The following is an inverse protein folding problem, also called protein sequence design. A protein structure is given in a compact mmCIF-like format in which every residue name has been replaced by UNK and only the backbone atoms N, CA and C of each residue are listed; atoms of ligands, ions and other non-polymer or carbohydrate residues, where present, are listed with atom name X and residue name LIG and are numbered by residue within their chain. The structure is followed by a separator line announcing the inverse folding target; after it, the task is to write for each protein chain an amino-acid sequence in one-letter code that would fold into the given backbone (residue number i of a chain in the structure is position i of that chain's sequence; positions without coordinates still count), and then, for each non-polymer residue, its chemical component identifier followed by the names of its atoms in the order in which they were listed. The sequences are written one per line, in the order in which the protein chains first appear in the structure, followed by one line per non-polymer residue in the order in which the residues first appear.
data_IF_391059635434
#
_entry.id   IF_391059635434
#
_cell.length_a   1.000
_cell.length_b   1.000
_cell.length_c   1.000
_cell.angle_alpha   90.00
_cell.angle_beta   90.00
_cell.angle_gamma   90.00
#
_symmetry.space_group_name_H-M   'P 1'
#
loop_
_entity.id
_entity.type
_entity.pdbx_description
1 polymer ?
#
# COMPACT_ATOMS: atom_id res chain seq x y z
N UNK A 1 0.57 -9.79 -10.65
CA UNK A 1 0.95 -8.32 -11.46
C UNK A 1 0.44 -8.80 -12.99
N UNK A 2 0.34 -7.83 -13.82
CA UNK A 2 -0.06 -8.00 -15.04
C UNK A 2 0.47 -6.76 -15.74
N UNK A 3 0.52 -6.70 -16.91
CA UNK A 3 0.05 -5.16 -17.86
C UNK A 3 -1.21 -4.43 -18.12
N UNK A 4 -2.30 -5.29 -17.90
CA UNK A 4 -3.41 -5.08 -18.07
C UNK A 4 -4.58 -5.32 -17.17
N UNK A 5 -5.36 -4.41 -16.55
CA UNK A 5 -6.12 -5.17 -15.44
C UNK A 5 -6.86 -5.83 -15.62
N UNK A 6 -7.58 -6.03 -16.98
CA UNK A 6 -8.27 -7.69 -17.68
C UNK A 6 -7.81 -9.00 -17.51
N UNK A 7 -6.39 -8.99 -16.82
CA UNK A 7 -5.79 -9.48 -16.51
C UNK A 7 -5.75 -10.20 -15.26
N UNK A 8 -6.01 -9.38 -14.56
CA UNK A 8 -5.65 -9.78 -12.99
C UNK A 8 -7.26 -10.55 -12.65
N UNK A 9 -8.29 -10.44 -12.97
CA UNK A 9 -9.16 -11.04 -12.08
C UNK A 9 -9.22 -12.93 -12.74
N UNK A 10 -8.85 -13.52 -14.35
CA UNK A 10 -8.34 -14.52 -14.20
C UNK A 10 -7.00 -15.17 -13.68
N UNK A 11 -6.00 -14.37 -13.15
CA UNK A 11 -4.81 -14.79 -12.27
C UNK A 11 -5.52 -14.84 -11.46
N UNK A 12 -5.74 -13.75 -10.45
CA UNK A 12 -6.37 -14.11 -9.16
C UNK A 12 -7.58 -15.20 -9.22
N UNK A 13 -8.10 -15.64 -9.80
CA UNK A 13 -9.19 -16.65 -9.60
C UNK A 13 -8.60 -18.06 -9.75
N UNK A 14 -7.45 -18.14 -10.44
CA UNK A 14 -6.57 -19.30 -10.40
C UNK A 14 -5.66 -19.86 -8.84
N UNK A 15 -5.24 -18.38 -8.22
CA UNK A 15 -4.56 -18.44 -7.06
C UNK A 15 -5.20 -18.05 -5.67
N UNK A 16 -6.62 -17.84 -5.57
CA UNK A 16 -7.46 -18.30 -5.00
C UNK A 16 -8.33 -19.64 -4.75
N UNK A 17 -7.81 -20.51 -5.73
CA UNK A 17 -8.44 -21.74 -5.33
C UNK A 17 -9.89 -22.19 -5.21
N UNK A 18 -9.46 -23.04 -3.78
CA UNK A 18 -10.88 -23.18 -3.53
C UNK A 18 -11.29 -21.82 -2.58
N UNK A 19 -11.19 -20.71 -2.38
CA UNK A 19 -11.56 -19.67 -2.16
C UNK A 19 -12.07 -18.78 -3.39
N UNK A 20 -11.80 -19.11 -4.30
CA UNK A 20 -12.21 -17.80 -5.07
C UNK A 20 -13.88 -17.64 -5.41
N UNK A 21 -14.46 -18.62 -4.73
CA UNK A 21 -16.01 -18.30 -4.78
C UNK A 21 -16.05 -16.91 -4.11
N UNK A 22 -15.71 -17.05 -2.91
CA UNK A 22 -15.71 -15.99 -1.91
C UNK A 22 -15.37 -14.49 -2.39
N UNK A 23 -14.88 -14.41 -3.57
CA UNK A 23 -14.08 -13.23 -3.99
C UNK A 23 -15.23 -12.68 -4.75
N UNK A 24 -15.78 -13.20 -5.80
CA UNK A 24 -17.07 -13.35 -6.57
C UNK A 24 -16.14 -12.37 -7.81
N UNK A 25 -15.34 -13.07 -8.78
CA UNK A 25 -14.39 -12.77 -9.50
C UNK A 25 -15.65 -12.63 -10.63
N UNK A 26 -16.35 -13.51 -11.13
CA UNK A 26 -17.28 -13.77 -12.34
C UNK A 26 -18.37 -12.50 -12.17
N UNK A 27 -18.77 -11.89 -10.94
CA UNK A 27 -20.03 -11.08 -11.11
C UNK A 27 -19.68 -9.35 -11.76
N UNK A 28 -20.58 -9.41 -12.69
CA UNK A 28 -20.16 -7.69 -13.20
C UNK A 28 -20.23 -6.95 -12.53
N UNK A 29 -19.61 -5.91 -12.35
CA UNK A 29 -19.40 -4.58 -11.36
C UNK A 29 -20.23 -3.50 -12.13
N UNK A 30 -21.09 -3.08 -11.53
CA UNK A 30 -21.31 -1.88 -12.57
C UNK A 30 -20.86 -0.33 -11.72
N UNK A 31 -20.23 -0.06 -12.04
CA UNK A 31 -19.77 1.44 -11.94
C UNK A 31 -20.53 2.27 -11.39
N UNK A 32 -21.20 2.43 -12.24
CA UNK A 32 -22.50 3.31 -11.72
C UNK A 32 -23.30 2.58 -9.99
N UNK A 33 -22.99 2.14 -10.00
CA UNK A 33 -24.22 1.36 -8.52
C UNK A 33 -22.63 1.61 -7.39
N UNK A 34 -21.52 1.92 -7.09
CA UNK A 34 -20.49 1.80 -6.66
C UNK A 34 -20.35 3.26 -5.70
N UNK A 35 -19.98 3.27 -4.74
CA UNK A 35 -19.84 4.27 -3.60
C UNK A 35 -17.91 4.69 -3.79
N UNK A 36 -17.63 5.87 -4.03
CA UNK A 36 -17.05 6.25 -3.94
C UNK A 36 -16.06 6.87 -3.48
N UNK A 37 -14.62 7.16 -2.54
CA UNK A 37 -14.57 8.07 -1.55
C UNK A 37 -12.78 8.03 -2.05
N UNK A 38 -12.31 9.33 -1.07
CA UNK A 38 -11.05 9.63 -1.84
C UNK A 38 -10.54 10.35 -0.60
N UNK A 39 -8.83 9.92 -0.51
CA UNK A 39 -7.67 11.12 0.15
C UNK A 39 -6.88 11.41 -0.49
N UNK A 40 -6.25 12.52 -0.32
CA UNK A 40 -5.24 12.98 -1.92
C UNK A 40 -3.79 13.15 -0.92
N UNK A 41 -3.72 12.78 0.62
CA UNK A 41 -2.97 12.23 1.21
C UNK A 41 -3.16 11.58 2.93
N UNK A 42 -2.42 11.03 3.61
CA UNK A 42 -2.40 10.49 4.39
C UNK A 42 -2.40 11.49 5.92
N UNK A 43 -2.27 13.04 5.30
CA UNK A 43 -2.62 13.86 6.37
C UNK A 43 -1.48 14.41 6.82
N UNK A 44 -0.34 14.50 6.19
CA UNK A 44 0.71 14.71 6.52
C UNK A 44 1.84 14.73 7.57
N UNK A 45 2.25 12.99 7.49
CA UNK A 45 3.20 12.41 8.59
C UNK A 45 4.24 13.15 8.18
N UNK A 46 4.97 13.20 9.36
CA UNK A 46 6.43 14.47 9.30
C UNK A 46 7.61 13.24 8.59
N UNK A 47 7.47 11.86 8.84
CA UNK A 47 8.59 11.23 8.11
C UNK A 47 8.13 10.58 6.89
N UNK A 48 7.15 10.98 6.31
CA UNK A 48 6.90 9.98 4.66
C UNK A 48 6.48 11.58 3.91
N UNK A 49 7.27 11.47 2.36
CA UNK A 49 6.69 12.51 1.70
C UNK A 49 5.27 12.92 1.09
N UNK A 50 5.86 14.76 1.01
CA UNK A 50 4.16 14.83 0.73
C UNK A 50 4.22 14.61 -0.46
N UNK A 51 2.86 13.93 -0.75
CA UNK A 51 2.14 13.18 -2.06
C UNK A 51 2.41 14.69 -3.34
N UNK A 52 3.31 14.23 -4.26
CA UNK A 52 3.82 15.29 -5.21
C UNK A 52 2.43 15.77 -6.11
N UNK A 53 2.46 17.07 -7.00
CA UNK A 53 1.26 17.66 -7.23
C UNK A 53 0.80 16.66 -8.88
N UNK A 54 1.42 16.02 -9.06
CA UNK A 54 0.59 16.06 -10.33
C UNK A 54 0.58 14.44 -9.49
N UNK A 55 0.34 13.43 -9.10
CA UNK A 55 -0.64 12.73 -8.36
C UNK A 55 -2.03 13.18 -8.26
N UNK A 56 -1.90 14.02 -7.17
CA UNK A 56 -2.90 14.84 -6.97
C UNK A 56 -3.77 14.84 -8.00
N UNK A 57 -3.33 15.69 -9.00
CA UNK A 57 -3.48 15.94 -10.18
C UNK A 57 -4.18 14.91 -11.18
N UNK A 58 -3.72 14.05 -11.45
CA UNK A 58 -3.96 12.35 -11.83
C UNK A 58 -5.16 11.82 -11.10
N UNK A 59 -5.37 12.06 -9.72
CA UNK A 59 -6.25 11.65 -9.00
C UNK A 59 -7.46 12.11 -9.08
N UNK A 60 -7.52 13.63 -9.02
CA UNK A 60 -8.58 14.80 -9.35
C UNK A 60 -9.15 14.22 -10.90
N UNK A 61 -8.33 13.83 -11.49
CA UNK A 61 -8.86 13.72 -13.19
C UNK A 61 -9.25 12.23 -13.28
N UNK A 62 -9.26 11.59 -12.28
CA UNK A 62 -10.01 9.83 -12.37
C UNK A 62 -11.55 10.80 -11.51
N UNK A 63 -11.49 11.59 -10.65
CA UNK A 63 -12.35 11.70 -9.81
C UNK A 63 -13.78 12.84 -10.81
N UNK A 64 -12.88 13.06 -11.48
CA UNK A 64 -14.22 14.13 -12.54
C UNK A 64 -14.14 13.29 -14.00
N UNK A 65 -13.98 12.17 -14.02
CA UNK A 65 -14.08 10.93 -15.28
C UNK A 65 -14.96 10.31 -14.78
N UNK A 66 -14.82 10.34 -13.00
CA UNK A 66 -16.03 8.50 -12.76
C UNK A 66 -17.24 9.84 -12.37
N UNK A 67 -17.25 10.82 -12.01
CA UNK A 67 -18.73 12.18 -11.83
C UNK A 67 -19.09 11.65 -13.28
N UNK A 68 -18.51 12.26 -14.17
CA UNK A 68 -18.83 12.89 -15.67
C UNK A 68 -19.58 11.01 -16.42
N UNK A 69 -18.78 10.29 -16.37
CA UNK A 69 -18.95 9.40 -17.48
C UNK A 69 -20.25 8.05 -16.42
N UNK A 70 -20.07 8.09 -15.01
CA UNK A 70 -20.88 7.36 -14.56
C UNK A 70 -22.28 8.24 -13.24
N UNK A 71 -22.05 9.35 -13.54
CA UNK A 71 -23.14 10.19 -12.62
C UNK A 71 -23.15 10.16 -10.60
N UNK A 72 -21.67 9.18 -10.35
CA UNK A 72 -21.59 9.11 -9.57
C UNK A 72 -20.74 9.95 -8.60
N UNK A 73 -21.32 10.34 -7.23
CA UNK A 73 -20.75 11.40 -6.06
C UNK A 73 -19.33 11.04 -5.74
N UNK A 74 -18.13 11.41 -5.72
CA UNK A 74 -16.90 10.80 -5.34
C UNK A 74 -16.92 11.75 -4.02
N UNK A 75 -16.48 11.10 -3.21
CA UNK A 75 -16.86 11.85 -1.43
C UNK A 75 -14.98 11.83 -0.85
N UNK A 76 -15.20 13.22 -0.87
CA UNK A 76 -13.89 13.41 0.07
C UNK A 76 -13.86 12.52 1.56
N UNK A 77 -13.00 12.14 1.99
CA UNK A 77 -13.14 11.40 3.42
C UNK A 77 -12.06 12.69 3.78
N UNK A 78 -11.66 12.75 5.49
CA UNK A 78 -10.59 13.02 6.54
C UNK A 78 -10.39 12.46 7.39
N UNK A 79 -9.54 11.03 6.98
CA UNK A 79 -9.74 9.89 8.22
C UNK A 79 -8.18 10.41 8.96
N UNK A 80 -8.00 10.96 9.99
CA UNK A 80 -6.95 11.17 10.47
C UNK A 80 -6.11 10.45 11.52
N UNK A 81 -6.49 8.92 11.12
CA UNK A 81 -5.84 7.85 11.98
C UNK A 81 -4.52 7.58 10.78
N UNK A 82 -5.02 7.66 9.85
CA UNK A 82 -4.38 7.47 8.64
C UNK A 82 -2.65 8.32 8.68
N UNK A 83 -3.00 9.38 9.38
CA UNK A 83 -1.14 9.94 9.41
C UNK A 83 -0.49 9.43 10.69
N UNK A 84 -1.01 8.20 11.29
CA UNK A 84 -0.19 7.31 12.42
C UNK A 84 0.27 5.81 11.29
N UNK A 85 0.07 5.73 10.25
CA UNK A 85 -0.08 4.59 9.34
C UNK A 85 1.03 3.78 9.66
N UNK A 86 2.78 4.22 9.57
CA UNK A 86 3.95 3.72 10.05
C UNK A 86 4.24 3.48 11.33
N UNK A 87 2.97 3.96 12.57
CA UNK A 87 2.96 3.36 13.71
C UNK A 87 2.38 2.55 13.92
N UNK A 88 0.99 2.46 13.03
CA UNK A 88 -0.19 0.96 13.46
C UNK A 88 0.71 -0.21 12.42
N UNK A 89 1.69 0.07 11.62
CA UNK A 89 2.07 -1.11 10.65
C UNK A 89 3.23 -1.67 11.62
N UNK A 90 4.22 -0.68 12.37
CA UNK A 90 4.96 -1.57 13.03
C UNK A 90 4.48 -1.86 14.30
N UNK A 91 3.06 -1.36 14.85
CA UNK A 91 2.81 -2.20 16.17
C UNK A 91 2.43 -3.54 15.61
N UNK A 92 1.34 -3.27 14.61
CA UNK A 92 0.80 -4.85 13.82
C UNK A 92 1.81 -5.78 13.38
N UNK A 93 3.12 -5.34 13.11
CA UNK A 93 4.36 -6.48 12.45
C UNK A 93 4.82 -6.91 13.83
N UNK A 94 4.97 -6.36 15.10
CA UNK A 94 5.59 -6.66 16.18
C UNK A 94 5.46 -8.29 16.55
N UNK A 95 6.29 -8.75 16.97
CA UNK A 95 6.52 -10.28 16.78
C UNK A 95 6.70 -10.50 18.52
N UNK A 96 5.37 -11.84 18.92
CA UNK A 96 5.30 -11.80 20.27
C UNK A 96 6.34 -12.70 20.85
N UNK A 97 7.15 -13.28 20.18
CA UNK A 97 7.77 -14.65 20.26
C UNK A 97 9.58 -14.57 20.20
N UNK A 98 9.99 -13.19 20.38
CA UNK A 98 11.13 -12.67 20.16
C UNK A 98 11.94 -12.91 18.33
N UNK A 99 10.99 -13.63 17.72
CA UNK A 99 11.29 -13.66 16.27
C UNK A 99 11.20 -12.32 15.57
N UNK A 100 12.39 -11.83 15.76
CA UNK A 100 12.26 -10.51 15.26
C UNK A 100 13.19 -10.46 14.08
N UNK A 101 13.40 -9.19 13.13
CA UNK A 101 14.72 -9.16 11.70
C UNK A 101 15.78 -9.92 12.65
N UNK A 102 16.31 -9.41 13.63
CA UNK A 102 17.82 -10.59 13.97
C UNK A 102 17.57 -12.04 13.89
N UNK A 103 16.44 -12.46 14.26
CA UNK A 103 16.09 -14.00 14.19
C UNK A 103 15.87 -13.97 12.55
N UNK A 104 15.05 -13.63 11.43
CA UNK A 104 14.80 -13.87 10.24
C UNK A 104 16.61 -13.82 9.85
N UNK A 105 17.35 -12.58 9.90
CA UNK A 105 18.70 -12.61 9.28
C UNK A 105 19.74 -14.03 10.04
N UNK A 106 19.56 -14.34 10.81
CA UNK A 106 20.28 -15.98 11.62
C UNK A 106 19.70 -16.84 10.48
N UNK A 107 18.87 -17.18 9.66
CA UNK A 107 17.77 -17.92 8.78
C UNK A 107 17.26 -18.85 9.96
N UNK A 108 16.81 -17.91 10.90
CA UNK A 108 16.02 -18.53 11.80
C UNK A 108 15.81 -19.52 13.00
N UNK A 109 17.69 -19.81 12.81
CA UNK A 109 18.69 -20.33 13.73
C UNK A 109 19.01 -19.82 15.06
N UNK A 110 18.74 -18.96 15.65
CA UNK A 110 18.85 -18.04 17.11
C UNK A 110 18.65 -16.50 16.34
N UNK A 111 19.83 -16.08 16.79
CA UNK A 111 19.80 -14.45 16.90
C UNK A 111 21.04 -14.10 16.41
N UNK A 112 21.46 -13.21 15.50
CA UNK A 112 22.30 -12.44 15.16
C UNK A 112 22.94 -11.25 16.26
N UNK A 113 24.08 -11.07 16.59
CA UNK A 113 24.73 -9.98 17.39
C UNK A 113 25.02 -8.97 16.01
N UNK A 114 24.22 -8.22 16.71
CA UNK A 114 24.01 -6.61 16.02
C UNK A 114 25.49 -6.12 15.87
N UNK A 115 25.97 -5.93 16.98
CA UNK A 115 27.45 -5.06 17.22
C UNK A 115 28.20 -5.77 16.74
N UNK A 116 28.22 -7.30 16.51
CA UNK A 116 29.43 -7.95 16.31
C UNK A 116 29.12 -8.23 14.73
N UNK A 117 27.95 -8.12 14.00
CA UNK A 117 27.67 -7.37 12.32
C UNK A 117 28.24 -6.72 12.04
N UNK A 118 27.80 -5.23 12.92
CA UNK A 118 28.31 -4.01 12.56
C UNK A 118 30.10 -3.83 12.58
N UNK A 119 30.53 -4.67 13.14
CA UNK A 119 31.84 -4.41 13.27
C UNK A 119 32.51 -5.68 11.93
N UNK A 120 31.95 -6.22 11.42
CA UNK A 120 32.58 -7.41 10.56
C UNK A 120 32.05 -6.65 9.05
N UNK A 121 30.92 -5.66 8.85
CA UNK A 121 30.54 -5.35 8.18
C UNK A 121 31.31 -3.70 7.93
N UNK A 122 32.08 -3.18 8.45
CA UNK A 122 33.20 -2.36 8.70
C UNK A 122 34.21 -3.00 8.22
N UNK A 123 34.81 -4.40 8.62
CA UNK A 123 35.76 -5.38 7.80
C UNK A 123 35.62 -5.75 6.26
N UNK A 124 34.20 -5.60 6.30
CA UNK A 124 33.71 -6.12 5.01
C UNK A 124 33.62 -7.91 4.97
N UNK A 125 33.28 -8.20 6.40
CA UNK A 125 33.25 -9.46 6.44
C UNK A 125 31.94 -9.98 6.98
N UNK A 126 30.77 -9.07 6.82
CA UNK A 126 29.73 -9.91 7.48
C UNK A 126 29.18 -10.13 5.78
N UNK A 127 28.23 -10.94 6.25
CA UNK A 127 27.25 -11.78 5.47
C UNK A 127 25.56 -11.16 5.49
N UNK A 128 25.77 -9.75 6.07
CA UNK A 128 24.40 -8.97 6.05
C UNK A 128 24.71 -7.53 5.38
N UNK A 129 23.88 -7.09 4.86
CA UNK A 129 23.87 -5.45 4.39
C UNK A 129 24.03 -4.62 5.36
N UNK A 130 24.44 -3.54 5.38
CA UNK A 130 23.84 -2.40 6.33
C UNK A 130 22.69 -1.75 6.42
N UNK A 131 21.83 -1.89 5.35
CA UNK A 131 20.28 -1.70 5.57
C UNK A 131 19.82 -2.74 6.43
N UNK A 132 19.99 -3.62 6.23
CA UNK A 132 19.06 -5.36 7.10
C UNK A 132 19.78 -4.94 8.38
N UNK A 133 21.22 -4.63 9.20
CA UNK A 133 21.54 -4.31 10.27
C UNK A 133 20.86 -2.73 10.95
N UNK A 134 20.69 -2.06 10.17
CA UNK A 134 19.96 -0.86 10.67
C UNK A 134 18.86 -1.17 10.86
N UNK A 135 17.77 -1.84 9.82
CA UNK A 135 16.35 -2.41 9.72
C UNK A 135 16.22 -2.97 11.31
N UNK A 136 17.44 -4.17 11.49
CA UNK A 136 17.20 -5.01 12.63
C UNK A 136 17.60 -4.11 14.05
N UNK A 137 17.96 -3.20 13.99
CA UNK A 137 18.43 -1.96 15.47
C UNK A 137 17.19 -1.16 15.30
N UNK A 138 16.67 -0.92 14.15
CA UNK A 138 15.22 0.04 14.37
C UNK A 138 14.17 -0.58 15.09
N UNK A 139 13.82 -2.01 14.54
CA UNK A 139 12.91 -2.71 14.99
C UNK A 139 13.08 -2.85 16.71
N UNK A 140 14.37 -3.44 17.09
CA UNK A 140 14.70 -3.13 18.46
C UNK A 140 14.44 -2.10 18.95
N UNK A 141 14.45 -1.15 18.81
CA UNK A 141 14.26 0.45 19.37
C UNK A 141 12.42 0.98 18.91
N UNK A 142 11.69 0.08 18.11
CA UNK A 142 10.41 0.42 17.72
C UNK A 142 9.84 -0.21 19.17
N UNK A 143 7.98 0.04 19.00
CA UNK A 143 7.04 -0.62 19.80
C UNK A 143 7.29 -1.80 20.14
N UNK A 144 7.73 -1.80 21.38
CA UNK A 144 7.85 -3.76 21.99
C UNK A 144 6.40 -4.54 22.12
N UNK A 145 6.31 -5.51 21.33
CA UNK A 145 5.04 -6.36 21.82
C UNK A 145 4.79 -6.34 23.48
N UNK A 146 3.35 -6.41 23.12
CA UNK A 146 2.69 -6.40 24.73
C UNK A 146 2.92 -5.02 25.64
N UNK A 147 3.49 -3.88 25.03
CA UNK A 147 3.70 -2.86 25.77
C UNK A 147 2.14 -2.41 25.44
N UNK A 148 2.17 -1.25 26.87
CA UNK A 148 1.02 -0.30 26.55
C UNK A 148 0.34 0.65 25.74
N UNK A 149 1.79 1.04 24.69
CA UNK A 149 1.82 1.74 23.61
C UNK A 149 1.77 0.66 22.74
N UNK A 150 1.88 -0.39 22.64
CA UNK A 150 1.59 -1.44 21.12
C UNK A 150 0.33 -1.83 21.24
N UNK A 151 -0.42 -1.75 22.53
CA UNK A 151 -1.92 -2.42 22.89
C UNK A 151 -2.53 -1.38 22.39
N UNK A 152 -2.28 0.18 22.53
CA UNK A 152 -3.01 1.54 22.12
C UNK A 152 -3.06 1.56 20.56
N UNK A 153 -2.23 1.21 20.08
CA UNK A 153 -2.23 1.29 18.83
C UNK A 153 -2.65 -0.08 17.58
N UNK A 154 -2.26 -1.17 18.66
CA UNK A 154 -3.28 -2.18 18.02
C UNK A 154 -4.90 -2.08 18.24
N UNK A 155 -5.39 -1.25 19.46
CA UNK A 155 -6.65 -0.86 19.72
C UNK A 155 -7.06 0.33 18.29
N UNK A 156 -6.73 0.99 17.98
CA UNK A 156 -6.76 2.00 17.18
C UNK A 156 -6.01 1.60 15.85
N UNK A 157 -5.80 0.31 15.08
CA UNK A 157 -5.87 -0.24 14.12
C UNK A 157 -7.20 -1.18 13.84
N UNK A 158 -7.51 -1.96 15.22
CA UNK A 158 -8.79 -2.30 14.88
C UNK A 158 -10.13 -1.16 14.51
N UNK A 159 -9.84 0.07 15.32
CA UNK A 159 -11.11 0.95 15.41
C UNK A 159 -10.70 1.41 13.86
N UNK A 160 -9.70 1.62 13.91
CA UNK A 160 -9.77 1.83 11.67
C UNK A 160 -10.35 1.31 10.56
N UNK A 161 -10.15 -0.29 10.92
CA UNK A 161 -10.34 -1.28 10.53
C UNK A 161 -11.62 -1.40 10.25
N UNK A 162 -12.44 -0.92 11.66
CA UNK A 162 -14.21 -0.99 11.72
C UNK A 162 -14.58 0.13 10.80
N UNK A 163 -13.77 1.44 11.20
CA UNK A 163 -14.61 2.43 10.61
C UNK A 163 -14.42 2.75 9.08
N UNK A 164 -13.20 1.54 8.40
CA UNK A 164 -13.40 1.26 7.09
C UNK A 164 -14.12 0.22 6.32
N UNK A 165 -14.51 -0.69 7.19
CA UNK A 165 -15.29 -1.79 6.90
C UNK A 165 -16.61 -1.32 6.92
N UNK A 166 -17.24 -0.13 7.96
CA UNK A 166 -18.37 0.68 7.52
C UNK A 166 -18.55 1.52 6.54
N UNK A 167 -17.48 2.14 6.12
CA UNK A 167 -17.68 3.32 5.13
C UNK A 167 -17.45 2.06 3.59
N UNK A 168 -16.97 1.08 3.58
CA UNK A 168 -16.52 0.40 2.07
C UNK A 168 -17.65 -0.90 1.81
N UNK A 169 -17.83 -1.31 2.99
CA UNK A 169 -19.17 -2.51 2.76
C UNK A 169 -18.80 -3.25 1.53
N UNK A 170 -20.12 -4.13 1.52
CA UNK A 170 -19.73 -4.18 -0.12
C UNK A 170 -19.91 -3.42 -1.62
N UNK A 171 -19.96 -2.09 -1.17
CA UNK A 171 -20.23 -1.33 -2.91
C UNK A 171 -19.24 -0.16 -2.53
N UNK A 172 -18.67 -0.06 -1.91
CA UNK A 172 -17.58 0.96 -1.20
C UNK A 172 -16.52 0.87 -2.16
N UNK A 173 -15.70 1.94 -2.75
CA UNK A 173 -14.17 1.87 -3.17
C UNK A 173 -13.81 3.27 -2.68
N UNK A 174 -12.28 3.18 -1.64
CA UNK A 174 -11.47 4.35 -1.27
C UNK A 174 -10.35 4.13 -2.46
N UNK A 175 -10.08 5.64 -3.41
CA UNK A 175 -9.06 5.90 -4.10
C UNK A 175 -7.81 6.73 -3.01
N UNK A 176 -6.77 6.27 -3.17
CA UNK A 176 -5.59 6.72 -2.31
C UNK A 176 -4.47 6.55 -3.25
N UNK A 177 -3.28 7.30 -2.65
CA UNK A 177 -2.41 7.39 -3.50
C UNK A 177 -1.16 6.11 -2.96
N UNK A 178 -0.84 5.09 -4.68
CA UNK A 178 -0.07 4.28 -3.74
C UNK A 178 1.47 4.50 -3.57
N UNK A 179 1.82 5.83 -3.48
CA UNK A 179 2.96 6.61 -3.36
C UNK A 179 2.90 7.72 -3.60
N UNK A 180 3.99 8.54 -2.25
CA UNK A 180 3.56 9.88 -2.68
C UNK A 180 4.71 10.75 -3.48
N UNK A 181 5.10 9.83 -4.13
CA UNK A 181 5.77 10.30 -5.13
C UNK A 181 6.26 9.69 -6.60
N UNK A 182 6.87 10.36 -7.93
CA UNK A 182 6.89 8.93 -8.74
C UNK A 182 8.39 8.15 -8.21
N UNK A 183 8.61 7.54 -9.71
CA UNK A 183 9.68 6.42 -8.93
C UNK A 183 11.16 7.24 -8.41
N UNK A 184 11.60 7.33 -7.49
CA UNK A 184 12.73 7.84 -6.96
C UNK A 184 13.97 7.69 -7.34
N UNK A 185 14.85 8.22 -7.23
CA UNK A 185 16.53 8.04 -7.75
C UNK A 185 17.11 6.85 -6.80
N UNK A 186 18.16 5.66 -7.61
CA UNK A 186 18.91 5.04 -6.76
C UNK A 186 19.51 5.73 -5.65
N UNK A 187 19.86 5.18 -4.58
CA UNK A 187 19.50 5.36 -2.87
C UNK A 187 19.06 6.59 -2.15
N UNK A 188 17.99 7.32 -3.15
CA UNK A 188 16.75 8.49 -2.35
C UNK A 188 16.22 7.81 -1.62
N UNK A 189 15.67 6.18 -2.16
CA UNK A 189 14.80 5.60 -0.39
C UNK A 189 15.46 5.11 0.61
N UNK A 190 16.72 5.68 0.77
CA UNK A 190 17.13 5.50 2.05
C UNK A 190 17.06 6.31 3.26
N UNK A 191 16.91 7.79 1.99
CA UNK A 191 16.21 9.05 3.50
C UNK A 191 14.74 9.14 3.44
N UNK A 192 14.06 8.39 2.57
CA UNK A 192 12.78 8.31 2.40
C UNK A 192 12.19 7.63 2.86
N UNK A 193 12.74 6.46 3.57
CA UNK A 193 12.39 4.91 3.81
C UNK A 193 10.72 4.89 4.58
N UNK A 194 10.12 5.63 4.52
CA UNK A 194 8.68 5.33 5.23
C UNK A 194 7.49 6.02 4.48
N UNK A 195 8.04 5.81 3.26
CA UNK A 195 6.62 6.17 1.90
C UNK A 195 5.93 4.97 1.44
N UNK A 196 6.39 4.06 2.00
CA UNK A 196 5.54 2.67 1.66
C UNK A 196 4.50 2.64 2.53
N UNK A 197 4.53 3.45 3.81
CA UNK A 197 3.50 3.87 4.70
C UNK A 197 1.70 4.01 3.99
N UNK A 198 1.70 4.50 2.73
CA UNK A 198 0.41 4.52 1.86
C UNK A 198 0.29 3.13 1.57
N UNK A 199 0.86 1.99 1.15
CA UNK A 199 0.50 0.92 0.97
C UNK A 199 0.52 0.11 2.17
N UNK A 200 1.42 0.58 2.87
CA UNK A 200 1.66 -0.02 4.95
C UNK A 200 0.57 -0.36 5.06
N UNK A 201 -0.40 0.72 5.58
CA UNK A 201 -1.97 0.69 6.47
C UNK A 201 -2.79 -0.08 5.37
N UNK A 202 -2.75 -0.14 4.33
CA UNK A 202 -3.91 -1.43 3.91
C UNK A 202 -3.48 -2.75 3.91
N UNK A 203 -2.33 -2.82 3.99
CA UNK A 203 -1.84 -4.25 4.79
C UNK A 203 -2.42 -4.30 6.05
N UNK A 204 -2.65 -3.34 7.25
CA UNK A 204 -2.45 -3.38 8.40
C UNK A 204 -4.48 -4.00 8.41
N UNK A 205 -5.01 -3.31 7.80
CA UNK A 205 -6.69 -3.24 6.98
C UNK A 205 -6.91 -4.60 7.07
N UNK A 206 -5.72 -5.43 5.62
CA UNK A 206 -6.27 -6.05 5.48
C UNK A 206 -7.45 -6.12 4.30
N UNK A 207 -7.27 -5.21 3.70
CA UNK A 207 -8.43 -4.64 2.46
C UNK A 207 -7.62 -5.29 1.46
N UNK A 208 -8.25 -5.90 0.30
CA UNK A 208 -7.90 -6.03 -1.38
C UNK A 208 -7.74 -4.30 -1.82
N UNK A 209 -6.57 -4.20 -2.59
CA UNK A 209 -6.18 -3.15 -3.34
C UNK A 209 -5.62 -3.22 -4.71
N UNK A 210 -5.72 -2.38 -5.56
CA UNK A 210 -5.44 -2.95 -6.86
C UNK A 210 -4.89 -1.66 -7.32
N UNK A 211 -3.40 -1.92 -7.36
CA UNK A 211 -2.99 -0.32 -8.00
C UNK A 211 -2.66 -0.06 -9.40
N UNK A 212 -3.51 1.15 -9.77
CA UNK A 212 -3.56 1.20 -11.36
C UNK A 212 -2.62 2.75 -11.78
N UNK A 213 -2.13 2.46 -12.89
CA UNK A 213 -1.33 3.39 -13.32
C UNK A 213 -2.59 4.45 -13.92
N UNK A 214 -2.01 5.29 -13.80
CA UNK A 214 -2.81 6.88 -14.57
C UNK A 214 -1.87 7.78 -15.79
N UNK A 215 -0.71 6.92 -15.93
CA UNK A 215 -0.28 7.32 -16.83
C UNK A 215 1.51 8.19 -16.78
N UNK A 216 2.29 8.65 -17.17
CA UNK A 216 3.00 9.14 -17.03
C UNK A 216 2.97 10.84 -16.57
N UNK A 217 3.92 11.21 -15.92
CA UNK A 217 4.12 12.85 -15.11
C UNK A 217 5.14 12.91 -16.38
N UNK A 218 5.20 14.45 -16.35
CA UNK A 218 6.50 15.66 -16.65
C UNK A 218 7.73 15.15 -17.45
N UNK A 219 8.00 14.17 -16.43
CA UNK A 219 9.31 13.38 -16.42
C UNK A 219 9.26 11.92 -17.15
N UNK A 220 8.41 11.92 -17.89
CA UNK A 220 8.17 10.41 -18.45
C UNK A 220 8.11 9.56 -17.36
N UNK A 221 7.41 9.60 -16.00
CA UNK A 221 7.61 8.23 -15.36
C UNK A 221 6.08 7.99 -14.76
N UNK A 222 6.13 6.58 -14.51
CA UNK A 222 4.47 6.39 -14.02
C UNK A 222 3.90 6.46 -12.59
N UNK A 223 2.74 6.85 -12.81
CA UNK A 223 2.29 7.49 -11.45
C UNK A 223 1.11 7.27 -11.23
N UNK A 224 0.72 6.65 -10.37
CA UNK A 224 -0.46 6.02 -10.07
C UNK A 224 -1.55 6.16 -8.59
N UNK A 225 -2.70 5.69 -8.97
CA UNK A 225 -3.52 5.32 -7.14
C UNK A 225 -3.70 3.69 -6.99
N UNK A 226 -4.36 3.71 -5.51
CA UNK A 226 -4.37 2.28 -5.31
C UNK A 226 -5.99 2.33 -5.40
N UNK A 227 -6.68 1.58 -5.70
CA UNK A 227 -8.19 1.75 -5.81
C UNK A 227 -8.52 0.12 -4.43
N UNK A 228 -8.90 1.05 -3.27
CA UNK A 228 -9.10 -0.35 -2.35
C UNK A 228 -10.39 -0.39 -2.15
N UNK A 229 -10.69 -1.90 -1.68
CA UNK A 229 -12.30 -2.28 -2.09
C UNK A 229 -12.47 -2.62 -0.31
N UNK A 230 -13.94 -3.30 0.03
CA UNK A 230 -14.22 -3.82 1.02
C UNK A 230 -13.55 -5.09 1.26
N UNK A 231 -13.75 -5.75 2.65
CA UNK A 231 -13.26 -7.37 2.62
C UNK A 231 -13.53 -7.99 1.98
N UNK A 232 -13.23 -8.87 0.86
CA UNK A 232 -13.23 -10.21 -0.46
C UNK A 232 -14.06 -9.30 -1.42
N UNK A 233 -13.80 -8.00 -1.59
CA UNK A 233 -14.66 -7.31 -2.84
C UNK A 233 -13.20 -6.78 -3.83
N UNK A 234 -12.36 -7.49 -3.90
CA UNK A 234 -11.69 -7.53 -4.64
C UNK A 234 -12.13 -7.23 -6.48
N UNK A 235 -13.09 -8.20 -6.83
CA UNK A 235 -13.62 -8.15 -7.64
C UNK A 235 -13.80 -6.02 -8.15
N UNK A 236 -14.35 -5.35 -7.26
CA UNK A 236 -14.98 -3.91 -7.21
C UNK A 236 -13.84 -3.11 -7.61
N UNK A 237 -12.38 -3.33 -7.00
CA UNK A 237 -10.80 -2.96 -7.34
C UNK A 237 -10.42 -3.15 -8.39
N UNK A 238 -10.59 -4.46 -9.19
CA UNK A 238 -10.29 -4.94 -10.02
C UNK A 238 -11.15 -4.28 -10.88
N UNK A 239 -12.56 -4.04 -11.32
CA UNK A 239 -13.38 -3.69 -12.17
C UNK A 239 -13.29 -1.88 -12.34
N UNK A 240 -12.94 -1.54 -11.73
CA UNK A 240 -12.54 0.15 -10.97
C UNK A 240 -11.06 0.33 -11.73
N UNK A 241 -10.70 -0.47 -11.95
CA UNK A 241 -8.65 -0.42 -12.78
C UNK A 241 -8.78 -0.78 -13.68
N UNK A 242 -9.92 -1.47 -14.71
CA UNK A 242 -9.79 -1.81 -15.89
C UNK A 242 -11.00 -0.53 -16.40
N UNK A 243 -11.56 -0.19 -15.71
CA UNK A 243 -12.52 1.38 -16.17
C UNK A 243 -11.17 1.91 -16.10
N UNK A 244 -10.38 2.82 -15.13
CA UNK A 244 -9.51 3.47 -15.68
C UNK A 244 -8.71 3.11 -16.14
N UNK A 245 -7.99 2.29 -16.46
CA UNK A 245 -7.21 1.94 -17.54
C UNK A 245 -7.83 2.24 -18.61
N UNK A 246 -9.31 2.01 -19.45
CA UNK A 246 -9.74 2.70 -20.52
C UNK A 246 -9.58 4.10 -20.65
N UNK A 247 -10.43 4.47 -19.80
CA UNK A 247 -10.23 5.85 -19.53
C UNK A 247 -8.49 7.05 -19.40
N UNK A 248 -7.63 6.23 -19.00
CA UNK A 248 -6.78 6.67 -19.09
C UNK A 248 -5.38 6.33 -19.60
N UNK A 249 -5.41 5.27 -20.83
CA UNK A 249 -4.58 4.24 -21.55
C UNK A 249 -3.93 3.64 -21.13
N UNK A 250 -3.95 3.07 -19.72
CA UNK A 250 -3.27 2.40 -19.31
C UNK A 250 -2.12 2.24 -19.33
N UNK A 251 -1.13 0.46 -19.20
CA UNK A 251 0.34 0.30 -19.11
C UNK A 251 0.42 0.85 -20.25
N UNK A 252 1.73 1.46 -20.66
CA UNK A 252 2.87 2.05 -21.72
C UNK A 252 3.92 1.41 -21.72
N UNK A 253 4.70 0.88 -22.78
CA UNK A 253 5.50 0.13 -22.13
C UNK A 253 7.18 1.35 -22.14
N UNK A 254 8.13 0.92 -22.00
CA UNK A 254 9.01 1.82 -21.36
C UNK A 254 9.85 1.93 -23.11
N UNK A 255 10.17 3.18 -22.96
CA UNK A 255 11.03 3.16 -24.35
C UNK A 255 12.59 2.77 -24.34
N UNK A 256 12.54 1.67 -24.77
CA UNK A 256 14.37 0.85 -25.30
C UNK A 256 15.29 1.93 -25.69
N UNK A 257 15.80 2.38 -24.87
CA UNK A 257 17.02 3.12 -25.00
C UNK A 257 18.40 2.51 -25.79
N UNK A 258 18.51 2.07 -26.82
CA UNK A 258 19.29 1.59 -27.02
C UNK A 258 21.09 2.05 -27.12
#
# INVERSE_FOLDING_TARGET
MCRYAQDLSPILKILADKNADILRLNEKVDISKLKFYYMEDDGGQLLTSPVELEIKEAMRKVIRYLEKAYKVKVTKLNIRKLKKSTALWMANMSCKDEKDFTYELSNRNGHINLWWEFLKWTMFMSNHTLIALLTATFERFAVKHGSDQHTKLIQESRELYREFQDILGEDGVFLFPTHPTAAPLHHEPLVKAFNFSYTAIINVLGLPATACPLGLNKQGLPIGIQIVGGLHQDRLTIAVAEELERGFGGWVPPVIVA
#
